data_IF_006404177753
#
_entry.id   IF_006404177753
#
_cell.length_a   1.000
_cell.length_b   1.000
_cell.length_c   1.000
_cell.angle_alpha   90.00
_cell.angle_beta   90.00
_cell.angle_gamma   90.00
#
_symmetry.space_group_name_H-M   'P 1'
#
loop_
_entity.id
_entity.type
_entity.pdbx_description
1 polymer ?
#
# COMPACT_ATOMS: atom_id res chain seq x y z
N UNK A 1 -7.72 16.62 -5.94
CA UNK A 1 -6.31 16.18 -6.25
C UNK A 1 -5.45 15.66 -5.24
N UNK A 2 -4.69 14.50 -5.17
CA UNK A 2 -3.92 14.07 -3.79
C UNK A 2 -2.77 15.28 -3.95
N UNK A 3 -2.18 14.33 -2.41
CA UNK A 3 -0.76 15.58 -2.34
C UNK A 3 0.59 14.43 -2.01
N UNK A 4 1.58 15.09 -2.49
CA UNK A 4 2.96 14.55 -1.79
C UNK A 4 2.87 14.76 -0.36
N UNK A 5 3.15 14.14 0.49
CA UNK A 5 3.39 13.85 2.10
C UNK A 5 4.87 12.77 2.55
N UNK A 6 5.13 13.60 3.24
CA UNK A 6 6.35 12.54 4.04
C UNK A 6 5.65 11.56 4.84
N UNK A 7 5.99 10.09 5.36
CA UNK A 7 5.29 9.37 5.87
C UNK A 7 6.43 8.99 7.01
N UNK A 8 5.37 8.43 8.12
CA UNK A 8 7.15 7.12 8.93
C UNK A 8 6.11 5.93 8.23
N UNK A 9 6.89 5.22 8.07
CA UNK A 9 6.37 3.87 7.09
C UNK A 9 5.90 2.82 7.68
N UNK A 10 6.02 2.81 9.10
CA UNK A 10 5.33 1.98 10.10
C UNK A 10 3.51 2.34 10.02
N UNK A 11 3.24 3.43 9.69
CA UNK A 11 1.93 3.83 9.48
C UNK A 11 1.07 3.78 8.70
N UNK A 12 1.63 3.19 7.59
CA UNK A 12 1.26 2.59 6.31
C UNK A 12 1.42 1.10 6.05
N UNK A 13 0.46 0.53 6.33
CA UNK A 13 -0.45 -0.67 6.14
C UNK A 13 -0.27 -1.37 4.43
N UNK A 14 0.12 -2.57 4.19
CA UNK A 14 0.18 -3.37 2.79
C UNK A 14 -1.10 -3.37 2.72
N UNK A 15 -1.93 -3.23 1.75
CA UNK A 15 -3.55 -3.87 0.71
C UNK A 15 -3.20 -5.29 0.68
N UNK A 16 -1.19 -5.49 0.04
CA UNK A 16 -1.01 -7.13 -0.38
C UNK A 16 0.14 -7.85 0.60
N UNK A 17 -0.28 -9.27 0.30
CA UNK A 17 0.52 -9.95 1.30
C UNK A 17 1.56 -10.52 0.54
N UNK A 18 2.16 -9.96 -0.25
CA UNK A 18 2.72 -10.59 -1.32
C UNK A 18 4.04 -9.43 -1.56
N UNK A 19 5.71 -10.08 -2.10
CA UNK A 19 6.78 -8.59 -2.49
C UNK A 19 7.36 -9.65 -3.59
N UNK A 20 8.19 -8.54 -5.07
CA UNK A 20 8.56 -9.08 -5.62
C UNK A 20 9.83 -8.87 -5.75
N UNK A 21 10.54 -10.40 -4.99
CA UNK A 21 12.01 -10.57 -4.71
C UNK A 21 13.10 -9.90 -6.20
N UNK A 22 12.97 -9.76 -7.16
CA UNK A 22 13.78 -9.20 -8.15
C UNK A 22 13.59 -7.53 -7.65
N UNK A 23 12.25 -6.86 -7.57
CA UNK A 23 12.09 -5.44 -7.15
C UNK A 23 12.49 -5.10 -6.24
N UNK A 24 12.72 -5.59 -5.30
CA UNK A 24 12.97 -5.66 -3.62
C UNK A 24 14.50 -5.61 -3.68
N UNK A 25 15.03 -6.56 -4.65
CA UNK A 25 16.54 -6.28 -4.59
C UNK A 25 17.38 -5.49 -5.12
N UNK A 26 16.25 -5.10 -6.21
CA UNK A 26 16.84 -3.89 -7.10
C UNK A 26 17.13 -2.34 -6.14
N UNK A 27 15.69 -2.25 -5.46
CA UNK A 27 15.41 -1.30 -4.76
C UNK A 27 16.82 -1.18 -3.59
N UNK A 28 16.85 -2.50 -2.77
CA UNK A 28 18.22 -2.20 -1.78
C UNK A 28 19.45 -2.16 -2.45
N UNK A 29 19.86 -2.72 -3.84
CA UNK A 29 21.14 -2.10 -4.47
C UNK A 29 21.10 -0.92 -4.88
N UNK A 30 20.10 -0.35 -5.24
CA UNK A 30 19.80 1.52 -5.02
C UNK A 30 20.37 2.30 -4.19
N UNK A 31 19.93 2.01 -3.01
CA UNK A 31 19.74 2.12 -1.74
C UNK A 31 21.72 1.99 -1.59
N UNK A 32 22.11 0.48 -1.84
CA UNK A 32 23.23 0.39 -1.33
C UNK A 32 24.72 1.20 -2.56
N UNK A 33 23.91 1.92 -3.24
CA UNK A 33 24.91 2.43 -4.25
C UNK A 33 24.39 4.02 -4.41
N UNK A 34 23.83 4.26 -3.55
CA UNK A 34 23.18 6.01 -3.61
C UNK A 34 22.26 6.44 -4.88
N UNK A 35 22.24 5.21 -5.36
CA UNK A 35 21.23 6.04 -6.82
C UNK A 35 19.54 6.17 -6.83
N UNK A 36 19.46 6.91 -5.96
CA UNK A 36 18.22 7.56 -5.21
C UNK A 36 17.24 7.60 -6.80
N UNK A 37 17.51 8.33 -7.71
CA UNK A 37 16.89 8.56 -9.15
C UNK A 37 16.01 6.69 -9.82
N UNK A 38 17.54 6.09 -9.46
CA UNK A 38 16.59 4.97 -9.91
C UNK A 38 15.65 3.97 -9.43
N UNK A 39 15.53 4.72 -8.38
CA UNK A 39 13.96 4.00 -7.24
C UNK A 39 12.85 4.09 -8.29
N UNK A 40 11.86 2.64 -7.61
CA UNK A 40 10.63 3.15 -7.99
C UNK A 40 9.71 4.09 -7.86
N UNK A 41 8.41 4.43 -8.63
CA UNK A 41 8.00 5.84 -8.67
C UNK A 41 7.21 6.11 -6.98
N UNK A 42 7.29 7.20 -6.52
CA UNK A 42 6.55 7.31 -5.62
C UNK A 42 5.51 6.39 -5.05
N UNK A 43 5.14 5.75 -4.07
CA UNK A 43 4.15 4.88 -3.32
C UNK A 43 2.62 5.59 -3.36
N UNK A 44 1.79 5.59 -3.31
CA UNK A 44 0.46 5.96 -3.75
C UNK A 44 -0.26 4.97 -2.22
N UNK A 45 -0.91 5.96 -1.67
CA UNK A 45 -1.44 5.44 -0.38
C UNK A 45 -2.79 6.64 -0.04
N UNK A 46 -3.92 6.02 0.85
CA UNK A 46 -5.51 6.41 1.28
C UNK A 46 -4.96 6.54 2.79
N UNK A 47 -6.11 7.44 3.16
CA UNK A 47 -6.18 6.74 4.44
C UNK A 47 -7.30 6.23 4.83
N UNK A 48 -6.96 5.34 6.23
CA UNK A 48 -7.78 3.80 6.48
C UNK A 48 -9.00 4.54 7.32
N UNK A 49 -10.05 4.14 6.74
CA UNK A 49 -11.44 4.61 6.93
C UNK A 49 -11.72 4.62 7.82
N UNK A 50 -11.57 3.76 9.26
CA UNK A 50 -11.95 3.72 10.36
C UNK A 50 -10.47 3.84 11.24
N UNK A 51 -9.71 4.09 11.13
CA UNK A 51 -8.16 4.07 11.99
C UNK A 51 -7.67 5.56 11.34
N UNK A 52 -7.61 6.67 12.29
CA UNK A 52 -7.17 7.91 12.59
C UNK A 52 -5.97 7.55 12.27
N UNK A 53 -4.87 8.41 11.74
CA UNK A 53 -3.64 8.16 11.44
C UNK A 53 -2.93 6.92 10.57
N UNK A 54 -3.85 5.85 10.32
CA UNK A 54 -3.17 4.91 9.54
C UNK A 54 -3.54 5.00 8.74
N UNK A 55 -2.50 4.62 7.51
CA UNK A 55 -2.67 4.80 6.00
C UNK A 55 -2.66 3.30 5.80
N UNK A 56 -2.91 2.80 4.18
CA UNK A 56 -3.14 2.01 3.92
C UNK A 56 -3.00 1.95 2.05
N UNK A 57 -1.11 1.19 1.45
CA UNK A 57 -0.86 1.50 0.76
C UNK A 57 -1.86 0.63 -0.50
N UNK A 58 -1.98 1.83 -1.52
CA UNK A 58 -2.80 1.47 -2.91
C UNK A 58 -1.43 0.69 -3.96
N UNK A 59 -0.53 1.70 -3.72
CA UNK A 59 1.08 0.82 -4.98
C UNK A 59 1.85 1.30 -4.13
N UNK A 60 3.11 0.74 -5.03
CA UNK A 60 4.69 0.85 -4.30
C UNK A 60 5.09 -0.03 -3.05
N UNK A 61 4.61 -1.08 -2.68
CA UNK A 61 4.80 -1.79 -1.78
C UNK A 61 6.10 -2.15 -1.47
N UNK A 62 6.68 -2.58 -2.87
CA UNK A 62 8.16 -3.18 -2.58
C UNK A 62 9.27 -1.77 -1.67
N UNK A 63 9.27 -0.93 -2.78
CA UNK A 63 9.55 0.59 -2.02
C UNK A 63 8.91 0.43 -0.26
N UNK A 64 7.89 0.81 0.06
CA UNK A 64 7.01 0.88 1.71
C UNK A 64 8.16 -0.34 2.09
N UNK A 65 7.89 -1.31 1.78
CA UNK A 65 8.60 -2.70 2.24
C UNK A 65 10.15 -2.38 2.34
N UNK A 66 11.01 -2.26 1.52
CA UNK A 66 12.06 -1.51 1.85
C UNK A 66 12.42 -0.16 3.06
N UNK A 67 11.49 0.60 2.84
CA UNK A 67 12.23 1.75 3.42
C UNK A 67 11.40 1.40 4.81
N UNK A 68 10.68 0.69 5.11
CA UNK A 68 10.45 -0.06 6.26
C UNK A 68 11.53 -0.38 7.02
N UNK A 69 12.01 -1.39 6.21
CA UNK A 69 13.28 -2.43 6.95
C UNK A 69 14.38 -1.58 6.72
N UNK A 70 14.55 -0.21 6.66
CA UNK A 70 15.82 0.24 6.36
C UNK A 70 15.48 1.49 7.37
N UNK A 71 14.03 1.52 8.16
CA UNK A 71 14.17 2.59 9.27
C UNK A 71 14.20 4.12 8.62
N UNK A 72 13.33 4.31 7.05
CA UNK A 72 13.56 5.45 6.47
C UNK A 72 12.36 5.66 6.18
N UNK A 73 11.48 7.39 6.61
CA UNK A 73 10.09 8.01 6.00
C UNK A 73 10.08 8.03 4.40
N UNK A 74 8.96 7.86 3.81
CA UNK A 74 9.00 7.86 2.47
C UNK A 74 8.08 8.58 2.12
N UNK A 75 8.27 9.71 1.05
CA UNK A 75 7.49 10.21 0.62
C UNK A 75 6.52 9.68 0.12
N UNK A 76 5.09 9.79 -0.17
CA UNK A 76 4.03 8.83 -0.72
C UNK A 76 2.77 9.92 -1.44
N UNK A 77 2.32 9.78 -2.30
CA UNK A 77 1.39 10.89 -3.03
C UNK A 77 -0.20 10.08 -2.29
N UNK A 78 -0.83 11.12 -1.37
CA UNK A 78 -1.82 10.60 -0.43
C UNK A 78 -2.93 10.76 -1.36
N UNK A 79 -3.86 10.05 -1.66
CA UNK A 79 -5.05 9.95 -2.85
C UNK A 79 -6.57 10.58 -1.76
N UNK A 80 -7.03 10.96 -2.06
CA UNK A 80 -8.65 11.45 -1.90
C UNK A 80 -9.20 10.76 -2.29
N UNK A 81 -9.79 9.36 -1.71
CA UNK A 81 -10.75 8.64 -1.92
C UNK A 81 -12.00 8.64 -3.04
N UNK A 82 -13.01 10.39 -2.50
CA UNK A 82 -13.69 11.16 -3.07
C UNK A 82 -13.40 11.63 -4.36
N UNK A 83 -12.54 12.19 -4.08
CA UNK A 83 -11.80 13.42 -5.38
C UNK A 83 -11.09 12.41 -6.59
N UNK A 84 -10.79 11.30 -6.92
CA UNK A 84 -10.03 10.53 -7.28
C UNK A 84 -10.78 9.65 -8.30
N UNK A 85 -12.21 9.33 -8.33
CA UNK A 85 -13.29 8.68 -9.18
C UNK A 85 -13.00 7.66 -8.76
N UNK A 86 -12.62 6.88 -7.59
CA UNK A 86 -12.65 5.83 -6.86
C UNK A 86 -14.01 5.97 -6.07
N UNK A 87 -15.22 4.64 -6.40
CA UNK A 87 -16.39 4.44 -5.99
C UNK A 87 -16.57 5.06 -5.19
N UNK A 88 -17.85 6.32 -4.75
CA UNK A 88 -18.43 6.27 -3.88
C UNK A 88 -19.77 5.53 -3.32
N UNK A 89 -19.30 5.08 -2.04
CA UNK A 89 -20.49 4.17 -1.93
C UNK A 89 -22.25 4.95 -1.67
N UNK A 90 -22.61 5.34 -2.47
CA UNK A 90 -23.50 6.42 -2.58
C UNK A 90 -25.19 5.12 -2.96
N UNK A 91 -25.45 4.48 -2.63
CA UNK A 91 -26.96 4.29 -1.98
C UNK A 91 -27.20 2.85 -1.71
N UNK A 92 -27.81 2.07 -0.57
CA UNK A 92 -27.72 0.68 -0.07
C UNK A 92 -28.09 -0.31 -0.92
N UNK A 93 -28.53 -0.14 -2.26
CA UNK A 93 -29.40 -1.09 -3.20
C UNK A 93 -28.36 -1.07 -4.44
N UNK A 94 -27.36 0.27 -4.82
CA UNK A 94 -26.06 0.10 -5.42
C UNK A 94 -24.89 -0.61 -4.60
N UNK A 95 -24.76 -0.49 -3.36
CA UNK A 95 -23.67 -1.42 -2.34
C UNK A 95 -23.97 -2.65 -2.80
N UNK A 96 -25.25 -3.08 -2.84
CA UNK A 96 -25.63 -4.24 -2.72
C UNK A 96 -25.51 -5.37 -3.79
N UNK A 97 -26.08 -4.52 -5.33
CA UNK A 97 -25.57 -5.13 -6.31
C UNK A 97 -23.95 -5.25 -7.09
N UNK A 98 -23.28 -3.69 -6.34
CA UNK A 98 -22.29 -4.00 -6.24
C UNK A 98 -21.38 -4.83 -5.77
N UNK A 99 -21.26 -5.18 -4.35
CA UNK A 99 -20.97 -6.58 -3.50
C UNK A 99 -21.28 -7.50 -4.26
N UNK A 100 -22.17 -7.95 -4.62
CA UNK A 100 -22.53 -9.38 -5.21
C UNK A 100 -21.71 -9.27 -6.47
N UNK A 101 -21.55 -8.60 -7.32
CA UNK A 101 -20.47 -8.38 -8.49
C UNK A 101 -19.21 -8.30 -7.93
N UNK A 102 -18.70 -7.60 -6.83
CA UNK A 102 -17.29 -7.51 -6.30
C UNK A 102 -17.18 -8.79 -5.75
N UNK A 103 -18.19 -9.86 -4.78
CA UNK A 103 -18.02 -11.17 -4.53
C UNK A 103 -17.76 -12.06 -5.26
N UNK A 104 -18.62 -12.42 -6.66
CA UNK A 104 -18.22 -12.76 -7.63
C UNK A 104 -17.23 -12.88 -8.38
N UNK A 105 -16.77 -11.11 -8.32
CA UNK A 105 -15.41 -10.99 -9.19
C UNK A 105 -14.94 -11.16 -8.60
N UNK A 106 -14.66 -11.25 -6.92
CA UNK A 106 -13.41 -11.17 -6.13
C UNK A 106 -13.29 -11.76 -4.78
N UNK A 107 -14.31 -13.56 -4.97
CA UNK A 107 -13.89 -13.87 -3.63
C UNK A 107 -12.47 -14.43 -3.84
N UNK A 108 -11.34 -14.05 -4.35
CA UNK A 108 -10.19 -13.86 -3.92
C UNK A 108 -9.91 -12.72 -2.86
N UNK A 109 -10.55 -11.74 -2.78
CA UNK A 109 -9.42 -10.04 -2.41
C UNK A 109 -10.63 -10.14 -0.97
N UNK A 110 -12.05 -10.51 -0.68
CA UNK A 110 -12.55 -10.80 0.39
C UNK A 110 -11.94 -11.54 1.91
N UNK A 111 -10.83 -11.55 1.50
CA UNK A 111 -9.86 -12.03 2.09
C UNK A 111 -8.66 -10.93 3.08
N UNK A 112 -9.42 -9.99 2.24
CA UNK A 112 -8.42 -8.33 2.93
C UNK A 112 -8.64 -7.62 3.97
N UNK A 113 -9.76 -8.02 4.82
CA UNK A 113 -10.06 -7.14 6.20
C UNK A 113 -9.42 -8.38 7.42
N UNK A 114 -8.82 -9.38 6.87
CA UNK A 114 -8.07 -10.29 8.00
C UNK A 114 -6.86 -10.13 7.50
N UNK A 115 -5.81 -9.68 6.45
CA UNK A 115 -4.54 -9.50 6.15
C UNK A 115 -4.08 -8.08 6.60
N UNK A 116 -5.21 -6.77 7.09
CA UNK A 116 -3.95 -5.68 7.16
C UNK A 116 -3.31 -5.90 9.28
N UNK A 117 -3.46 -7.24 9.62
CA UNK A 117 -2.14 -7.68 10.59
C UNK A 117 -1.17 -7.29 10.15
N UNK A 118 -0.55 -7.93 9.14
CA UNK A 118 1.33 -7.75 8.60
C UNK A 118 1.19 -6.38 8.40
N UNK A 119 2.76 -6.10 9.09
CA UNK A 119 3.37 -4.74 8.48
C UNK A 119 4.11 -5.36 7.46
N UNK A 120 4.75 -4.02 6.81
CA UNK A 120 6.19 -4.30 5.89
C UNK A 120 7.32 -5.32 6.46
N UNK A 121 7.49 -5.21 7.70
CA UNK A 121 8.59 -5.72 8.48
C UNK A 121 7.92 -7.26 8.46
N UNK A 122 6.96 -7.85 8.72
CA UNK A 122 6.81 -9.16 8.48
C UNK A 122 7.05 -9.65 7.10
N UNK A 123 6.91 -9.10 6.03
CA UNK A 123 6.40 -9.40 4.84
C UNK A 123 7.85 -9.41 3.85
N UNK A 124 8.47 -8.60 4.52
CA UNK A 124 9.89 -8.55 4.19
C UNK A 124 11.15 -9.74 4.92
N UNK A 125 11.00 -10.08 5.72
CA UNK A 125 11.82 -10.95 6.43
C UNK A 125 12.04 -12.22 5.89
N UNK A 126 11.04 -12.45 4.67
CA UNK A 126 11.15 -13.68 3.78
C UNK A 126 12.38 -13.65 2.65
N UNK A 127 12.77 -12.17 2.61
CA UNK A 127 13.67 -11.58 1.30
C UNK A 127 15.00 -11.82 2.18
N UNK A 128 15.12 -11.15 3.54
CA UNK A 128 16.61 -11.02 4.38
C UNK A 128 17.51 -12.27 5.29
N UNK A 129 16.36 -13.41 5.63
CA UNK A 129 16.70 -14.77 6.16
C UNK A 129 17.80 -15.36 4.90
#
# INVERSE_FOLDING_TARGET
>A
MGQLIKLKTNVIKPSQDFLKKGTVNFILDCYKKGEMDSLPPTPIVRKHPNVPGVYVAIDGHNLLAVNEFLGIDSEVYLVNSADDYLPNPTTKESISQRNQDLVDKYESSVFEADKINRSFKELIKDFIA
#
